data_IF_066197606483
#
_entry.id   IF_066197606483
#
_cell.length_a   1.000
_cell.length_b   1.000
_cell.length_c   1.000
_cell.angle_alpha   90.00
_cell.angle_beta   90.00
_cell.angle_gamma   90.00
#
_symmetry.space_group_name_H-M   'P 1'
#
loop_
_entity.id
_entity.type
_entity.pdbx_description
1 polymer ?
#
# COMPACT_ATOMS: atom_id res chain seq x y z
N UNK A 1 4.43 -93.06 58.55
CA UNK A 1 3.81 -92.02 58.23
C UNK A 1 2.54 -91.48 57.45
N UNK A 2 1.53 -92.20 58.97
CA UNK A 2 -0.11 -91.51 58.49
C UNK A 2 -0.14 -91.55 59.97
N UNK A 3 0.16 -91.28 60.53
CA UNK A 3 -0.24 -90.62 62.52
C UNK A 3 -0.11 -89.20 62.39
N UNK A 4 0.08 -88.58 61.66
CA UNK A 4 0.62 -86.92 62.24
C UNK A 4 -0.69 -86.07 61.68
N UNK A 5 -1.70 -86.75 60.64
CA UNK A 5 -2.71 -85.87 60.28
C UNK A 5 -4.45 -85.40 61.34
N UNK A 6 -4.11 -86.75 62.13
CA UNK A 6 -5.80 -86.29 62.96
C UNK A 6 -5.20 -85.77 64.26
N UNK A 7 -5.03 -84.87 64.38
CA UNK A 7 -4.95 -84.35 65.72
C UNK A 7 -4.74 -83.03 65.75
N UNK A 8 -5.38 -82.19 64.76
CA UNK A 8 -5.44 -80.57 64.54
C UNK A 8 -6.88 -80.55 64.72
N UNK A 9 -7.25 -79.73 65.63
CA UNK A 9 -8.17 -79.23 66.46
C UNK A 9 -8.68 -78.53 65.52
N UNK A 10 -10.54 -78.69 64.91
CA UNK A 10 -11.01 -77.58 64.07
C UNK A 10 -11.40 -75.90 64.04
N UNK A 11 -10.96 -75.84 65.64
CA UNK A 11 -11.03 -74.23 66.24
C UNK A 11 -9.93 -73.79 65.62
N UNK A 12 -8.21 -74.80 65.25
CA UNK A 12 -7.31 -74.25 65.00
C UNK A 12 -7.09 -73.60 63.39
N UNK A 13 -7.66 -74.79 62.73
CA UNK A 13 -8.09 -74.97 61.34
C UNK A 13 -8.79 -73.21 60.83
N UNK A 14 -9.52 -73.14 61.72
CA UNK A 14 -10.43 -72.05 61.27
C UNK A 14 -10.00 -70.66 61.72
N UNK A 15 -9.28 -70.54 63.09
CA UNK A 15 -8.35 -69.36 63.20
C UNK A 15 -6.84 -69.17 61.99
N UNK A 16 -6.47 -70.38 62.03
CA UNK A 16 -5.33 -70.13 60.44
C UNK A 16 -5.80 -69.80 59.27
N UNK A 17 -6.92 -70.10 58.46
CA UNK A 17 -7.91 -70.17 57.79
C UNK A 17 -8.01 -68.20 57.96
N UNK A 18 -8.74 -68.43 58.67
CA UNK A 18 -9.38 -66.82 59.10
C UNK A 18 -8.06 -65.86 59.04
N UNK A 19 -6.75 -66.13 59.87
CA UNK A 19 -5.65 -64.86 59.39
C UNK A 19 -5.06 -64.95 58.15
N UNK A 20 -5.17 -66.34 57.39
CA UNK A 20 -4.88 -65.99 56.01
C UNK A 20 -5.63 -65.38 55.51
N UNK A 21 -7.15 -65.50 55.48
CA UNK A 21 -8.00 -64.38 54.37
C UNK A 21 -7.70 -62.96 54.94
N UNK A 22 -7.55 -62.66 56.62
CA UNK A 22 -7.36 -60.96 56.87
C UNK A 22 -5.77 -60.51 55.98
N UNK A 23 -4.85 -61.76 55.99
CA UNK A 23 -3.69 -61.24 55.51
C UNK A 23 -3.80 -61.30 54.05
N UNK A 24 -4.75 -61.76 53.29
CA UNK A 24 -4.59 -62.11 51.79
C UNK A 24 -5.38 -60.86 51.26
N UNK A 25 -6.52 -60.30 52.11
CA UNK A 25 -7.24 -59.01 52.03
C UNK A 25 -6.59 -57.74 52.12
N UNK A 26 -5.44 -57.60 52.81
CA UNK A 26 -4.44 -57.02 53.19
C UNK A 26 -3.91 -56.32 51.57
N UNK A 27 -2.79 -57.47 51.57
CA UNK A 27 -1.97 -57.83 50.98
C UNK A 27 -2.88 -57.36 49.27
N UNK A 28 -4.00 -57.65 48.66
CA UNK A 28 -4.79 -57.51 47.86
C UNK A 28 -5.39 -55.77 47.82
N UNK A 29 -5.55 -55.66 48.62
CA UNK A 29 -5.50 -53.78 49.07
C UNK A 29 -4.53 -53.08 48.52
N UNK A 30 -3.00 -53.42 49.38
CA UNK A 30 -2.00 -53.12 48.97
C UNK A 30 -1.90 -52.89 47.16
N UNK A 31 -1.83 -54.19 46.83
CA UNK A 31 -1.36 -54.46 45.41
C UNK A 31 -2.23 -53.67 44.54
N UNK A 32 -3.80 -53.74 44.87
CA UNK A 32 -4.48 -53.23 44.12
C UNK A 32 -4.52 -51.59 44.20
N UNK A 33 -4.04 -51.01 45.43
CA UNK A 33 -3.94 -49.45 45.28
C UNK A 33 -2.27 -49.30 44.54
N UNK A 34 -1.49 -50.28 44.40
CA UNK A 34 -0.29 -50.14 44.07
C UNK A 34 0.16 -50.24 42.43
N UNK A 35 -1.43 -50.55 41.87
CA UNK A 35 -1.04 -50.98 40.51
C UNK A 35 -2.19 -49.87 39.91
N UNK A 36 -3.11 -49.25 40.27
CA UNK A 36 -4.08 -48.13 40.75
C UNK A 36 -2.95 -46.84 40.64
N UNK A 37 -1.80 -46.75 41.56
CA UNK A 37 -1.01 -45.21 41.41
C UNK A 37 -0.19 -45.77 40.49
N UNK A 38 0.50 -46.92 40.24
CA UNK A 38 1.35 -46.60 38.61
C UNK A 38 0.27 -46.90 37.48
N UNK A 39 -0.73 -47.45 37.35
CA UNK A 39 -1.19 -46.78 36.35
C UNK A 39 -1.88 -45.20 36.49
N UNK A 40 -2.21 -44.38 37.15
CA UNK A 40 -2.43 -43.36 37.24
C UNK A 40 -1.56 -42.61 37.27
N UNK A 41 0.73 -42.90 37.63
CA UNK A 41 1.35 -41.77 37.33
C UNK A 41 2.06 -42.20 35.84
N UNK A 42 1.58 -43.39 35.35
CA UNK A 42 1.70 -43.08 33.71
C UNK A 42 1.05 -43.14 33.30
N UNK A 43 -0.47 -42.84 33.27
CA UNK A 43 -1.22 -41.85 32.72
C UNK A 43 -0.54 -40.17 32.84
N UNK A 44 -0.51 -40.12 34.20
CA UNK A 44 -0.03 -38.54 34.99
C UNK A 44 1.16 -37.95 33.82
N UNK A 45 1.88 -39.14 33.73
CA UNK A 45 3.42 -38.65 33.28
C UNK A 45 3.47 -38.51 31.75
N UNK A 46 2.24 -39.47 31.01
CA UNK A 46 1.51 -39.37 29.67
C UNK A 46 1.23 -37.62 29.07
N UNK A 47 0.06 -37.93 29.57
CA UNK A 47 -0.75 -36.35 29.39
C UNK A 47 0.28 -34.98 30.21
N UNK A 48 1.33 -34.98 30.93
CA UNK A 48 2.45 -33.75 31.29
C UNK A 48 3.03 -33.70 30.06
N UNK A 49 3.57 -34.75 29.62
CA UNK A 49 4.72 -34.82 28.76
C UNK A 49 3.60 -34.26 27.38
N UNK A 50 2.36 -34.54 26.75
CA UNK A 50 1.48 -33.92 25.87
C UNK A 50 1.54 -32.74 25.69
N UNK A 51 1.12 -32.48 27.35
CA UNK A 51 0.88 -30.73 27.90
C UNK A 51 2.22 -30.03 27.79
N UNK A 52 3.15 -30.37 28.04
CA UNK A 52 4.41 -29.80 27.82
C UNK A 52 4.91 -29.88 26.04
N UNK A 53 4.39 -30.46 25.25
CA UNK A 53 4.58 -30.82 23.69
C UNK A 53 3.83 -29.67 23.26
N UNK A 54 2.60 -29.71 23.64
CA UNK A 54 1.42 -28.58 23.30
C UNK A 54 2.29 -27.51 23.66
N UNK A 55 2.53 -27.17 25.30
CA UNK A 55 3.08 -26.03 24.85
C UNK A 55 3.95 -25.47 24.40
N UNK A 56 5.24 -26.10 24.09
CA UNK A 56 6.37 -26.08 23.17
C UNK A 56 5.94 -25.77 21.84
N UNK A 57 4.95 -26.37 21.19
CA UNK A 57 4.38 -26.21 19.82
C UNK A 57 3.72 -24.69 19.76
N UNK A 58 2.77 -24.60 20.80
CA UNK A 58 2.05 -23.49 20.79
C UNK A 58 3.45 -21.98 20.81
N UNK A 59 4.18 -22.42 21.66
CA UNK A 59 5.50 -21.30 22.31
C UNK A 59 6.31 -21.29 20.79
N UNK A 60 6.53 -21.90 20.02
CA UNK A 60 7.44 -22.29 18.83
C UNK A 60 6.62 -21.56 17.66
N UNK A 61 5.07 -21.63 17.44
CA UNK A 61 4.38 -21.36 16.73
C UNK A 61 4.13 -19.93 16.62
N UNK A 62 3.71 -19.35 18.19
CA UNK A 62 3.52 -18.20 18.63
C UNK A 62 5.12 -17.34 18.21
N UNK A 63 6.37 -17.99 18.52
CA UNK A 63 7.88 -16.78 17.94
C UNK A 63 7.76 -17.29 16.29
N UNK A 64 7.11 -18.02 15.76
CA UNK A 64 7.16 -17.42 14.29
C UNK A 64 6.58 -16.61 13.78
N UNK A 65 5.39 -16.49 14.35
CA UNK A 65 4.38 -15.84 14.13
C UNK A 65 4.52 -14.02 14.48
N UNK A 66 5.45 -13.93 15.76
CA UNK A 66 5.43 -12.78 15.93
C UNK A 66 6.91 -12.27 15.28
N UNK A 67 7.81 -12.94 14.55
CA UNK A 67 8.68 -13.09 14.05
C UNK A 67 8.83 -12.81 12.12
N UNK A 68 7.13 -13.24 11.71
CA UNK A 68 6.52 -12.65 10.47
C UNK A 68 6.26 -11.51 10.57
N UNK A 69 5.24 -11.15 11.35
CA UNK A 69 4.55 -10.42 11.66
C UNK A 69 5.65 -9.33 12.03
N UNK A 70 6.80 -9.35 12.54
CA UNK A 70 8.07 -8.06 12.98
C UNK A 70 8.43 -7.97 11.18
N UNK A 71 8.94 -8.91 10.77
CA UNK A 71 9.31 -8.96 9.42
C UNK A 71 8.47 -8.16 8.25
N UNK A 72 7.21 -8.36 8.48
CA UNK A 72 6.38 -7.68 7.91
C UNK A 72 6.24 -6.62 8.03
N UNK A 73 6.00 -5.90 8.71
CA UNK A 73 6.17 -4.49 9.20
C UNK A 73 7.34 -3.98 9.09
N UNK A 74 8.20 -4.67 9.42
CA UNK A 74 9.57 -3.65 8.85
C UNK A 74 9.78 -3.71 7.39
N UNK A 75 9.79 -4.85 6.67
CA UNK A 75 9.38 -4.85 5.30
C UNK A 75 8.21 -3.61 4.82
N UNK A 76 7.16 -3.51 5.29
CA UNK A 76 6.21 -2.67 5.20
C UNK A 76 6.27 -1.33 5.21
N UNK A 77 6.84 -0.89 6.44
CA UNK A 77 7.81 0.28 6.65
C UNK A 77 8.48 0.86 5.67
N UNK A 78 9.46 0.17 5.37
CA UNK A 78 10.88 0.47 4.24
C UNK A 78 10.31 0.76 2.62
N UNK A 79 9.50 -0.12 2.46
CA UNK A 79 8.63 0.11 1.36
C UNK A 79 7.53 1.57 1.59
N UNK A 80 7.06 1.85 2.38
CA UNK A 80 5.73 3.10 2.78
C UNK A 80 7.00 4.34 2.70
N UNK A 81 8.07 3.98 3.66
CA UNK A 81 9.18 5.38 3.35
C UNK A 81 9.46 5.57 2.06
N UNK A 82 9.89 4.37 1.29
CA UNK A 82 10.16 4.53 -0.41
C UNK A 82 9.14 5.08 -0.77
N UNK A 83 8.00 4.67 -0.99
CA UNK A 83 6.73 5.57 -1.36
C UNK A 83 6.73 6.74 -1.17
N UNK A 84 6.68 7.23 -0.04
CA UNK A 84 7.45 8.98 0.48
C UNK A 84 7.61 9.43 -0.33
N UNK A 85 9.14 9.33 0.22
CA UNK A 85 10.37 9.48 -1.08
C UNK A 85 9.96 9.85 -2.11
N UNK A 86 9.40 9.02 -3.16
CA UNK A 86 8.61 8.86 -4.20
C UNK A 86 7.86 10.14 -4.84
N UNK A 87 6.80 9.65 -4.04
CA UNK A 87 5.69 10.77 -3.97
C UNK A 87 6.08 12.40 -3.68
N UNK A 88 6.94 12.38 -2.63
CA UNK A 88 7.63 13.99 -2.35
C UNK A 88 8.73 14.15 -3.59
N UNK A 89 8.72 13.30 -4.64
CA UNK A 89 9.77 13.62 -5.59
C UNK A 89 8.63 14.06 -6.98
N UNK A 90 7.78 13.25 -6.68
CA UNK A 90 6.52 13.39 -8.30
C UNK A 90 6.06 14.62 -7.68
N UNK A 91 5.71 15.25 -6.25
CA UNK A 91 5.20 16.41 -6.02
C UNK A 91 6.02 17.56 -6.05
N UNK A 92 7.47 18.05 -6.03
CA UNK A 92 8.50 18.62 -6.38
C UNK A 92 8.75 18.73 -7.94
N UNK A 93 8.37 17.27 -8.39
CA UNK A 93 8.49 17.52 -10.22
C UNK A 93 7.22 18.29 -11.30
N UNK A 94 6.11 18.31 -10.46
CA UNK A 94 5.20 19.04 -10.31
C UNK A 94 4.96 20.16 -10.38
N UNK A 95 5.68 20.54 -9.01
CA UNK A 95 6.26 21.78 -8.69
C UNK A 95 7.10 23.03 -9.70
N UNK A 96 7.97 21.91 -10.05
CA UNK A 96 9.08 22.43 -10.81
C UNK A 96 8.59 22.54 -12.44
N UNK A 97 7.82 21.79 -13.11
CA UNK A 97 6.70 22.06 -14.07
C UNK A 97 6.49 23.20 -14.49
N UNK A 98 5.41 23.31 -13.06
CA UNK A 98 4.79 24.64 -13.06
C UNK A 98 5.44 25.78 -12.69
N UNK A 99 6.85 25.80 -12.34
CA UNK A 99 7.70 27.20 -12.50
C UNK A 99 8.29 26.88 -13.51
N UNK A 100 8.60 26.20 -14.16
CA UNK A 100 9.39 26.26 -15.69
C UNK A 100 8.48 26.54 -16.99
N UNK A 101 6.96 26.63 -16.56
CA UNK A 101 5.66 27.23 -17.36
C UNK A 101 6.38 29.10 -17.71
N UNK A 102 6.76 29.59 -18.75
CA UNK A 102 7.03 31.15 -19.05
C UNK A 102 5.80 32.02 -18.19
N UNK A 103 6.65 32.44 -17.76
CA UNK A 103 5.28 33.81 -17.19
C UNK A 103 4.32 34.68 -18.26
N UNK A 104 4.86 35.08 -18.97
CA UNK A 104 4.10 35.23 -19.83
C UNK A 104 2.93 34.72 -20.86
N UNK A 105 3.61 33.15 -20.70
CA UNK A 105 2.59 32.50 -21.52
C UNK A 105 1.52 32.22 -20.78
N UNK A 106 1.58 31.62 -19.56
CA UNK A 106 0.85 31.53 -18.19
C UNK A 106 0.03 33.10 -17.68
N UNK A 107 0.35 33.98 -18.01
CA UNK A 107 -0.66 35.28 -17.95
C UNK A 107 -1.33 35.57 -19.09
N UNK A 108 -1.12 35.15 -19.93
CA UNK A 108 -1.53 35.19 -21.93
C UNK A 108 -3.14 34.23 -21.44
N UNK A 109 -2.86 33.30 -21.00
CA UNK A 109 -3.59 32.22 -20.98
C UNK A 109 -4.56 32.07 -20.27
N UNK A 110 -4.29 33.35 -18.41
CA UNK A 110 -4.75 33.30 -17.35
C UNK A 110 -5.81 34.40 -17.49
N UNK A 111 -5.85 35.39 -18.31
CA UNK A 111 -6.20 36.68 -18.56
C UNK A 111 -7.29 36.86 -20.04
N UNK A 112 -7.08 35.94 -20.88
CA UNK A 112 -7.00 36.13 -22.08
C UNK A 112 -8.40 35.32 -22.46
N UNK A 113 -9.46 35.41 -22.95
CA UNK A 113 -10.57 35.00 -23.61
C UNK A 113 -10.43 34.38 -25.20
N UNK A 114 -11.36 33.04 -25.11
CA UNK A 114 -10.89 33.04 -26.57
C UNK A 114 -11.36 33.30 -27.75
N UNK A 115 -12.69 34.23 -27.46
CA UNK A 115 -12.80 34.93 -28.78
C UNK A 115 -11.53 36.75 -28.75
N UNK A 116 -10.49 36.43 -27.60
CA UNK A 116 -9.45 37.62 -27.88
C UNK A 116 -8.43 36.94 -28.64
N UNK A 117 -8.03 35.66 -28.04
CA UNK A 117 -6.88 35.23 -28.60
C UNK A 117 -7.60 34.25 -30.42
N UNK A 118 -8.44 34.14 -30.60
CA UNK A 118 -8.96 34.31 -31.99
C UNK A 118 -9.33 35.40 -33.00
N UNK A 119 -8.65 36.52 -32.52
CA UNK A 119 -9.12 37.89 -33.65
C UNK A 119 -8.07 37.92 -34.56
N UNK A 120 -8.07 37.96 -35.31
CA UNK A 120 -6.97 38.06 -35.97
C UNK A 120 -5.75 39.51 -36.12
N UNK A 121 -6.11 40.04 -35.62
CA UNK A 121 -5.56 41.13 -34.57
C UNK A 121 -4.68 40.45 -33.63
N UNK A 122 -5.25 39.65 -32.79
CA UNK A 122 -4.37 38.83 -31.48
C UNK A 122 -2.93 39.25 -31.27
N UNK A 123 -2.41 38.58 -32.28
CA UNK A 123 -0.75 38.87 -32.22
C UNK A 123 -0.28 40.02 -32.31
N UNK A 124 -0.67 40.63 -32.87
CA UNK A 124 -0.35 42.31 -32.95
C UNK A 124 -0.48 43.18 -31.41
N UNK A 125 -1.72 42.82 -30.87
CA UNK A 125 -2.40 42.83 -29.75
C UNK A 125 -1.60 42.37 -28.62
N UNK A 126 -1.00 41.37 -28.43
CA UNK A 126 0.22 40.92 -27.57
C UNK A 126 1.74 41.30 -27.93
N UNK A 127 2.02 41.36 -29.50
CA UNK A 127 3.28 41.15 -29.71
C UNK A 127 4.05 43.02 -29.94
N UNK A 128 2.84 43.71 -29.92
CA UNK A 128 3.40 45.26 -29.73
C UNK A 128 2.66 45.69 -27.97
N UNK A 129 2.69 45.28 -27.23
CA UNK A 129 1.94 45.37 -25.51
C UNK A 129 4.02 45.70 -25.43
N UNK A 130 4.25 46.74 -24.55
CA UNK A 130 5.73 47.11 -24.00
C UNK A 130 6.21 46.37 -23.14
N UNK A 131 5.59 45.74 -22.64
CA UNK A 131 5.84 44.43 -21.24
C UNK A 131 6.17 43.15 -21.81
N UNK A 132 4.54 42.56 -22.34
CA UNK A 132 4.72 41.65 -22.53
C UNK A 132 5.07 40.87 -23.86
N UNK A 133 4.69 41.75 -24.76
CA UNK A 133 5.79 41.44 -26.58
C UNK A 133 7.13 40.93 -26.38
N UNK A 134 8.15 41.37 -25.62
CA UNK A 134 9.37 41.68 -25.34
C UNK A 134 9.83 40.38 -24.58
N UNK A 135 8.78 39.63 -23.38
CA UNK A 135 8.61 38.24 -23.35
C UNK A 135 9.14 37.60 -24.01
N UNK A 136 7.36 37.70 -24.38
CA UNK A 136 7.21 36.56 -25.39
C UNK A 136 8.08 36.23 -26.49
N UNK A 137 8.89 37.36 -27.11
CA UNK A 137 9.59 37.28 -27.96
C UNK A 137 11.15 35.63 -28.02
N UNK A 138 11.15 36.05 -26.55
CA UNK A 138 12.41 35.63 -25.74
C UNK A 138 12.22 33.65 -25.47
N UNK A 139 11.09 33.44 -26.00
CA UNK A 139 10.78 31.71 -25.26
C UNK A 139 11.45 30.86 -26.78
N UNK A 140 12.36 30.42 -26.63
CA UNK A 140 13.06 28.98 -27.24
C UNK A 140 12.87 27.64 -26.63
N UNK A 141 12.44 26.88 -27.90
CA UNK A 141 12.35 25.33 -27.59
C UNK A 141 13.03 24.72 -26.38
N UNK A 142 14.94 25.13 -26.89
CA UNK A 142 15.80 24.55 -25.80
C UNK A 142 15.74 24.71 -24.65
N UNK A 143 15.39 25.87 -24.67
CA UNK A 143 15.43 26.98 -23.19
C UNK A 143 14.44 26.59 -22.21
N UNK A 144 12.82 26.78 -22.94
CA UNK A 144 11.76 27.09 -22.43
C UNK A 144 10.39 25.64 -22.17
N UNK A 145 11.02 24.67 -23.35
CA UNK A 145 10.23 23.20 -23.37
C UNK A 145 11.14 22.03 -22.69
N UNK A 146 12.20 22.08 -23.71
CA UNK A 146 13.47 20.95 -22.67
C UNK A 146 13.23 20.56 -21.84
N UNK A 147 13.39 21.42 -21.08
CA UNK A 147 13.17 21.27 -18.75
C UNK A 147 12.42 20.47 -18.56
N UNK A 148 11.33 20.90 -18.90
CA UNK A 148 10.17 20.08 -18.53
C UNK A 148 9.87 18.55 -19.40
N UNK A 149 10.42 18.73 -20.49
CA UNK A 149 10.93 16.93 -20.73
C UNK A 149 11.71 16.66 -20.13
N UNK A 150 13.25 17.09 -20.15
CA UNK A 150 14.02 16.42 -19.18
C UNK A 150 13.59 16.11 -17.51
N UNK A 151 12.49 17.18 -17.17
CA UNK A 151 12.30 16.53 -15.97
C UNK A 151 11.36 15.42 -15.70
N UNK A 152 10.50 14.88 -16.81
CA UNK A 152 9.80 13.42 -16.71
C UNK A 152 10.82 12.60 -16.29
N UNK A 153 12.33 12.33 -16.89
CA UNK A 153 12.76 11.10 -16.68
C UNK A 153 13.30 11.27 -15.23
N UNK A 154 13.04 12.18 -14.45
CA UNK A 154 13.25 12.06 -13.24
C UNK A 154 12.33 11.26 -12.45
N UNK A 155 11.26 10.44 -12.81
CA UNK A 155 10.25 9.66 -12.16
C UNK A 155 10.38 8.43 -12.69
N UNK A 156 10.73 8.05 -13.99
CA UNK A 156 10.98 6.77 -14.40
C UNK A 156 11.69 5.99 -14.00
N UNK A 157 12.48 5.85 -13.42
CA UNK A 157 13.16 5.27 -12.29
C UNK A 157 12.29 4.36 -11.25
N UNK A 158 11.39 5.38 -10.74
CA UNK A 158 10.43 5.33 -9.55
C UNK A 158 9.11 4.59 -9.63
N UNK A 159 9.07 4.47 -11.08
CA UNK A 159 7.55 4.01 -11.54
C UNK A 159 7.15 2.79 -10.76
N UNK A 160 7.69 1.94 -10.47
CA UNK A 160 7.41 0.19 -9.43
C UNK A 160 6.69 0.58 -8.46
N UNK A 161 7.13 2.02 -7.77
CA UNK A 161 6.75 2.41 -5.88
C UNK A 161 5.43 3.98 -6.58
N UNK A 162 5.32 4.24 -7.69
CA UNK A 162 4.03 5.17 -7.59
C UNK A 162 2.60 3.90 -8.43
N UNK A 163 1.40 4.54 -8.18
CA UNK A 163 0.19 4.14 -8.94
C UNK A 163 0.44 4.31 -10.22
N UNK A 164 -0.48 3.32 -11.41
CA UNK A 164 -0.52 3.72 -12.24
C UNK A 164 -1.15 4.95 -12.74
N UNK A 165 -2.16 5.51 -11.77
CA UNK A 165 -3.14 6.94 -11.97
C UNK A 165 -1.87 7.99 -11.35
N UNK A 166 -1.24 8.31 -10.68
CA UNK A 166 -0.37 9.14 -10.18
C UNK A 166 0.19 9.65 -11.54
N UNK A 167 0.99 8.73 -11.83
CA UNK A 167 1.86 8.63 -13.45
C UNK A 167 1.33 8.57 -14.38
N UNK A 168 -0.02 8.53 -14.95
CA UNK A 168 -0.91 8.85 -15.59
C UNK A 168 -1.39 10.44 -15.48
N UNK A 169 -1.44 11.34 -14.32
CA UNK A 169 -1.98 12.43 -13.88
C UNK A 169 -0.51 12.97 -14.06
N UNK A 170 0.65 12.85 -13.49
CA UNK A 170 1.58 13.55 -13.83
C UNK A 170 2.22 13.68 -15.50
N UNK A 171 2.10 12.39 -16.13
CA UNK A 171 1.87 12.42 -17.17
C UNK A 171 1.56 13.21 -17.94
N UNK A 172 0.08 13.53 -17.90
CA UNK A 172 -1.19 14.19 -18.23
C UNK A 172 -0.57 16.21 -18.29
N UNK A 173 -0.12 16.10 -17.09
CA UNK A 173 0.16 17.04 -16.35
C UNK A 173 1.90 17.99 -17.11
N UNK A 174 2.98 17.07 -18.00
CA UNK A 174 4.04 17.49 -18.02
C UNK A 174 3.72 17.61 -19.73
N UNK A 175 2.71 16.42 -20.01
CA UNK A 175 2.00 17.02 -21.34
C UNK A 175 1.31 18.26 -21.79
N UNK A 176 1.05 18.48 -20.52
CA UNK A 176 -0.06 19.61 -21.30
C UNK A 176 1.20 20.89 -21.09
N UNK A 177 1.84 21.29 -20.15
CA UNK A 177 2.62 22.21 -20.12
C UNK A 177 3.81 22.39 -21.35
N UNK A 178 4.29 21.27 -21.50
CA UNK A 178 5.45 21.15 -22.72
C UNK A 178 4.46 21.34 -24.28
N UNK A 179 3.55 20.59 -24.03
CA UNK A 179 2.62 20.83 -25.46
C UNK A 179 2.26 22.42 -25.61
N UNK A 180 2.04 22.88 -24.90
CA UNK A 180 1.35 24.30 -24.87
C UNK A 180 2.58 25.40 -24.77
N UNK A 181 3.61 25.23 -24.24
CA UNK A 181 4.61 26.16 -24.81
C UNK A 181 5.01 25.72 -25.71
N UNK A 182 5.49 24.64 -26.17
CA UNK A 182 5.87 24.35 -27.66
C UNK A 182 5.32 24.85 -29.03
N UNK A 183 3.65 24.80 -28.66
CA UNK A 183 2.50 25.20 -29.50
C UNK A 183 2.14 26.51 -29.68
N UNK A 184 2.96 27.43 -28.72
CA UNK A 184 2.79 28.51 -28.30
C UNK A 184 4.04 29.17 -29.24
N UNK A 185 5.19 28.52 -29.11
CA UNK A 185 6.74 28.93 -29.28
C UNK A 185 6.42 29.01 -31.15
N UNK A 186 6.03 28.05 -31.15
CA UNK A 186 5.76 27.80 -32.87
C UNK A 186 5.30 29.01 -33.48
N UNK A 187 3.48 28.41 -33.27
CA UNK A 187 2.31 29.79 -33.37
C UNK A 187 2.87 31.18 -33.43
N UNK A 188 3.93 31.62 -32.29
CA UNK A 188 4.20 33.30 -32.06
C UNK A 188 5.41 33.14 -33.16
N UNK A 189 6.30 31.90 -34.00
CA UNK A 189 7.11 32.94 -34.73
C UNK A 189 6.72 32.74 -36.38
N UNK A 190 5.46 32.15 -36.29
CA UNK A 190 4.59 32.47 -37.74
C UNK A 190 3.61 33.14 -37.49
N UNK A 191 3.82 34.70 -36.14
CA UNK A 191 2.87 35.60 -36.14
C UNK A 191 1.33 35.18 -36.22
N UNK A 192 1.33 34.19 -35.40
CA UNK A 192 -0.02 33.52 -34.54
C UNK A 192 -0.26 33.21 -32.75
N UNK A 193 -0.97 33.81 -32.38
CA UNK A 193 -1.65 33.45 -31.35
C UNK A 193 -1.80 32.01 -30.86
N UNK A 194 -1.12 30.77 -30.56
CA UNK A 194 -2.00 29.82 -29.97
C UNK A 194 -3.09 29.65 -29.18
N UNK A 195 -4.33 28.96 -29.45
CA UNK A 195 -5.21 28.75 -29.07
C UNK A 195 -5.63 26.97 -28.55
N UNK A 196 -5.22 27.09 -27.12
CA UNK A 196 -4.97 25.43 -26.43
C UNK A 196 -6.41 24.19 -26.70
N UNK A 197 -7.36 25.18 -26.19
CA UNK A 197 -8.68 24.98 -26.14
C UNK A 197 -9.41 24.17 -27.51
N UNK A 198 -8.62 24.73 -28.70
CA UNK A 198 -9.19 23.86 -30.20
C UNK A 198 -8.06 23.58 -30.55
N UNK A 199 -7.11 22.66 -29.97
CA UNK A 199 -5.77 21.84 -29.91
C UNK A 199 -6.58 20.52 -29.94
N UNK A 200 -7.32 19.84 -30.66
CA UNK A 200 -7.91 18.50 -30.76
C UNK A 200 -7.07 17.27 -29.43
N UNK A 201 -5.43 17.25 -30.11
CA UNK A 201 -4.66 16.27 -29.33
C UNK A 201 -4.29 16.88 -28.04
N UNK A 202 -4.20 18.30 -27.62
CA UNK A 202 -3.87 18.38 -26.37
C UNK A 202 -5.27 18.27 -25.52
N UNK A 203 -6.64 18.03 -26.09
CA UNK A 203 -7.63 17.56 -25.65
C UNK A 203 -7.53 16.22 -25.54
N UNK A 204 -7.22 15.33 -26.30
CA UNK A 204 -7.03 13.98 -26.24
C UNK A 204 -6.07 13.48 -24.66
N UNK A 205 -5.36 14.22 -24.81
CA UNK A 205 -3.94 13.82 -23.59
C UNK A 205 -5.01 13.94 -22.41
N UNK A 206 -5.69 15.52 -22.21
CA UNK A 206 -6.42 15.93 -21.16
C UNK A 206 -7.54 14.26 -20.87
N UNK A 207 -8.35 13.99 -22.00
CA UNK A 207 -8.84 12.66 -21.69
C UNK A 207 -8.93 12.05 -21.18
N UNK A 208 -7.68 11.27 -20.90
CA UNK A 208 -6.81 10.16 -20.23
C UNK A 208 -6.93 10.71 -19.00
N UNK A 209 -7.48 11.73 -17.67
CA UNK A 209 -7.12 11.77 -16.94
C UNK A 209 -8.21 12.54 -16.49
N UNK A 210 -9.07 12.99 -17.05
CA UNK A 210 -10.16 14.34 -17.09
C UNK A 210 -11.34 13.27 -17.14
N UNK A 211 -12.48 13.58 -16.81
CA UNK A 211 -13.89 13.59 -17.53
C UNK A 211 -14.37 14.44 -18.34
N UNK A 212 -15.76 13.54 -19.38
CA UNK A 212 -15.67 14.87 -20.34
C UNK A 212 -16.41 15.82 -19.81
N UNK A 213 -16.90 15.47 -18.39
CA UNK A 213 -18.36 16.83 -18.17
C UNK A 213 -16.62 18.00 -17.47
N UNK A 214 -16.12 17.41 -17.32
CA UNK A 214 -14.83 18.30 -16.56
C UNK A 214 -14.18 18.95 -17.73
N UNK A 215 -13.91 18.18 -18.79
CA UNK A 215 -13.47 18.93 -19.82
C UNK A 215 -14.60 20.14 -20.64
N UNK A 216 -15.47 19.60 -20.35
CA UNK A 216 -16.87 20.45 -20.95
C UNK A 216 -16.83 21.82 -20.18
N UNK A 217 -16.97 21.59 -18.87
CA UNK A 217 -16.94 22.80 -18.13
C UNK A 217 -15.64 23.42 -18.13
N UNK A 218 -14.16 23.04 -18.52
CA UNK A 218 -12.84 24.19 -18.50
C UNK A 218 -13.51 24.82 -19.90
N UNK A 219 -13.76 24.37 -21.00
CA UNK A 219 -13.81 24.68 -22.25
C UNK A 219 -14.88 26.06 -22.16
N UNK A 220 -15.75 25.43 -21.39
CA UNK A 220 -17.02 26.97 -21.21
C UNK A 220 -16.68 27.96 -20.60
N UNK A 221 -15.38 27.74 -19.63
CA UNK A 221 -14.74 29.07 -19.30
C UNK A 221 -14.01 30.13 -20.15
N UNK A 222 -14.71 31.18 -20.07
CA UNK A 222 -14.32 32.04 -20.70
C UNK A 222 -12.60 32.63 -20.50
N UNK A 223 -12.58 32.91 -19.60
CA UNK A 223 -11.66 33.50 -18.83
C UNK A 223 -10.79 32.65 -17.45
N UNK A 224 -9.62 32.56 -17.16
CA UNK A 224 -8.85 31.76 -16.11
C UNK A 224 -9.04 29.79 -16.51
N UNK A 225 -9.66 29.69 -17.47
CA UNK A 225 -9.82 28.11 -17.73
C UNK A 225 -8.27 27.36 -17.92
N UNK A 226 -7.40 27.58 -18.09
CA UNK A 226 -6.09 27.41 -17.73
C UNK A 226 -5.95 27.38 -16.40
N UNK A 227 -5.50 28.09 -15.66
CA UNK A 227 -5.65 27.99 -14.18
C UNK A 227 -6.74 27.00 -13.42
N UNK A 228 -7.86 27.16 -13.97
CA UNK A 228 -8.98 25.91 -13.32
C UNK A 228 -8.43 25.06 -13.53
N UNK A 229 -7.66 24.53 -14.96
CA UNK A 229 -7.38 23.21 -15.61
C UNK A 229 -6.30 22.89 -14.47
N UNK A 230 -5.16 23.86 -14.63
CA UNK A 230 -3.67 23.04 -13.98
C UNK A 230 -4.20 22.74 -12.68
N UNK A 231 -4.86 23.92 -11.72
CA UNK A 231 -5.35 23.43 -10.37
C UNK A 231 -6.15 22.20 -10.11
N UNK A 232 -7.10 21.62 -10.77
CA UNK A 232 -7.65 20.62 -11.15
C UNK A 232 -6.59 19.82 -11.79
N UNK A 233 -5.70 19.71 -12.05
CA UNK A 233 -4.78 18.19 -12.46
C UNK A 233 -4.13 18.41 -10.93
N UNK A 234 -3.47 19.42 -10.06
CA UNK A 234 -3.13 19.24 -9.25
C UNK A 234 -3.59 18.89 -8.12
N UNK A 235 -4.62 19.19 -8.04
CA UNK A 235 -6.08 18.66 -7.02
C UNK A 235 -6.14 17.15 -7.21
N UNK A 236 -6.34 16.41 -8.47
CA UNK A 236 -6.63 15.33 -8.52
C UNK A 236 -5.18 14.47 -7.89
N UNK A 237 -4.06 14.86 -8.28
CA UNK A 237 -2.57 14.17 -8.04
C UNK A 237 -2.96 14.19 -6.40
N UNK A 238 -2.87 15.47 -5.62
CA UNK A 238 -2.51 15.17 -4.36
C UNK A 238 -3.94 14.41 -3.86
N UNK A 239 -5.27 14.20 -4.31
CA UNK A 239 -5.86 13.11 -4.01
C UNK A 239 -5.28 12.16 -4.17
N UNK A 240 -4.71 11.67 -5.03
CA UNK A 240 -4.44 10.20 -5.49
C UNK A 240 -3.02 10.03 -4.55
N UNK A 241 -2.25 10.78 -4.21
CA UNK A 241 -1.22 10.84 -3.42
C UNK A 241 -1.14 10.43 -1.84
N UNK A 242 -2.60 11.71 -1.48
CA UNK A 242 -3.65 10.92 -0.25
C UNK A 242 -3.83 9.93 -0.15
N UNK A 243 -4.59 9.14 -1.22
CA UNK A 243 -5.03 7.71 -0.70
C UNK A 243 -4.18 6.94 -0.94
N UNK A 244 -2.99 6.62 -2.08
CA UNK A 244 -1.70 5.47 -1.77
C UNK A 244 -0.90 5.65 -0.24
N UNK A 245 -0.75 7.05 -0.06
CA UNK A 245 -0.15 7.21 1.23
C UNK A 245 -0.52 7.20 2.51
N UNK A 246 -2.44 6.99 2.43
CA UNK A 246 -2.79 6.32 3.40
C UNK A 246 -3.17 4.98 4.24
N UNK A 247 -2.89 4.94 5.11
CA UNK A 247 -2.51 3.64 5.85
C UNK A 247 -3.55 2.54 5.95
N UNK A 248 -4.84 3.18 5.71
CA UNK A 248 -5.69 3.10 5.58
C UNK A 248 -6.23 1.29 5.08
N UNK A 249 -5.90 1.38 3.96
CA UNK A 249 -5.75 0.09 2.49
C UNK A 249 -4.16 -0.85 3.50
N UNK A 250 -3.28 -0.40 3.85
CA UNK A 250 -2.46 -1.06 4.23
C UNK A 250 -2.75 -1.93 5.53
N UNK A 251 -3.28 -1.15 6.12
CA UNK A 251 -3.98 -1.70 7.56
C UNK A 251 -4.60 -3.13 7.47
N UNK A 252 -5.87 -2.91 6.70
CA UNK A 252 -6.50 -3.97 6.16
C UNK A 252 -5.69 -4.90 5.61
N UNK A 253 -5.08 -4.91 4.70
CA UNK A 253 -3.81 -5.93 3.50
C UNK A 253 -3.44 -6.49 4.50
N UNK A 254 -2.87 -5.87 5.92
CA UNK A 254 -1.75 -6.72 6.72
C UNK A 254 -2.70 -7.47 7.24
N UNK A 255 -3.53 -7.05 8.23
CA UNK A 255 -4.82 -7.98 8.60
C UNK A 255 -5.30 -9.10 7.82
N UNK A 256 -5.84 -8.98 6.79
CA UNK A 256 -6.04 -10.22 5.50
C UNK A 256 -5.02 -10.84 6.21
N UNK A 257 -3.00 -11.05 5.62
CA UNK A 257 -2.28 -11.26 5.29
C UNK A 257 -2.40 -11.86 6.63
N UNK A 258 -2.35 -11.48 7.72
CA UNK A 258 -1.90 -12.11 8.74
C UNK A 258 -2.88 -13.27 9.26
N UNK A 259 -4.10 -13.25 8.64
CA UNK A 259 -5.53 -14.00 9.19
C UNK A 259 -5.22 -15.41 7.85
N UNK A 260 -4.08 -14.69 6.54
CA UNK A 260 -4.19 -16.06 6.01
C UNK A 260 -2.72 -16.80 6.47
N UNK A 261 -1.64 -16.34 6.89
CA UNK A 261 -0.80 -16.75 8.01
C UNK A 261 -0.92 -17.46 8.65
N UNK A 262 -2.43 -16.97 9.51
CA UNK A 262 -2.87 -18.06 10.70
C UNK A 262 -3.69 -19.62 9.98
N UNK A 263 -3.87 -19.46 9.49
CA UNK A 263 -4.56 -20.23 8.31
C UNK A 263 -3.67 -20.99 8.22
N UNK A 264 -2.85 -20.73 7.57
CA UNK A 264 -1.46 -21.56 7.12
C UNK A 264 -0.84 -22.43 8.04
N UNK A 265 -0.72 -22.08 9.33
CA UNK A 265 0.26 -22.60 10.53
C UNK A 265 -1.23 -23.53 10.94
N UNK A 266 -2.34 -23.53 11.04
CA UNK A 266 -3.22 -24.23 11.48
C UNK A 266 -3.85 -25.45 10.54
N UNK A 267 -3.40 -25.30 9.22
CA UNK A 267 -3.18 -26.18 8.46
C UNK A 267 -2.43 -27.30 8.69
N UNK A 268 -0.73 -26.91 8.81
CA UNK A 268 0.17 -27.42 8.88
C UNK A 268 0.28 -28.50 10.05
N UNK A 269 -0.54 -27.95 11.26
CA UNK A 269 -0.60 -28.61 12.64
C UNK A 269 -1.76 -29.70 13.02
N UNK A 270 -2.64 -29.61 11.75
CA UNK A 270 -3.46 -30.84 11.74
C UNK A 270 -2.74 -32.24 10.77
#
# INVERSE_FOLDING_TARGET
MQEIIYKIDNWTITKIIGGFVGVLTILGTIFSKWLLTKLTQAGQHNYDKRLEDLRGQINRNNGILSSIIQNYFSSSQKLLDKKIEVYDLLWSSILKIRDELPSGISLLYQISSDDELNKSTAFNYFNDNPKLGPQLKTYKIEKDVMPIVENERTLVPYRPFLSDNSYKLYSTYYSLIGRMTFQFIQNYSNSKIYNWKKDDHLIGILAVTLTEKEIEHIKSLKVGAFTVLTELLEYKILQDIKNNLSMGETSESTIEHIRDIEKMLNAMTK
#
